data_IF_795332115415
#
_entry.id   IF_795332115415
#
_cell.length_a   1.000
_cell.length_b   1.000
_cell.length_c   1.000
_cell.angle_alpha   90.00
_cell.angle_beta   90.00
_cell.angle_gamma   90.00
#
_symmetry.space_group_name_H-M   'P 1'
#
loop_
_entity.id
_entity.type
_entity.pdbx_description
1 polymer ?
#
# COMPACT_ATOMS: atom_id res chain seq x y z
N UNK A 1 22.37 -11.26 -1.66
CA UNK A 1 22.97 -10.16 -0.67
C UNK A 1 22.05 -8.89 -0.66
N UNK A 2 21.60 -8.44 0.12
CA UNK A 2 20.59 -7.30 0.07
C UNK A 2 21.44 -5.93 -0.03
N UNK A 3 21.16 -5.68 -0.83
CA UNK A 3 21.51 -3.97 -0.82
C UNK A 3 21.32 -3.00 0.12
N UNK A 4 22.94 -2.06 0.68
CA UNK A 4 22.13 -1.81 1.68
C UNK A 4 21.22 -0.71 2.05
N UNK A 5 20.80 0.04 0.94
CA UNK A 5 19.85 0.97 0.59
C UNK A 5 18.42 0.47 1.22
N UNK A 6 18.49 -1.35 1.16
CA UNK A 6 16.86 -2.20 1.69
C UNK A 6 17.51 -2.36 2.83
N UNK A 7 18.41 -2.28 3.70
CA UNK A 7 19.26 -3.18 4.83
C UNK A 7 18.56 -2.03 5.55
N UNK A 8 19.32 -0.84 5.47
CA UNK A 8 19.09 0.44 6.63
C UNK A 8 17.94 0.97 6.37
N UNK A 9 17.40 0.86 5.46
CA UNK A 9 15.69 1.73 5.18
C UNK A 9 14.66 1.32 6.44
N UNK A 10 14.75 2.41 7.01
CA UNK A 10 13.69 2.71 8.29
C UNK A 10 12.32 1.90 8.59
N UNK A 11 12.04 1.17 9.19
CA UNK A 11 10.45 -0.22 8.77
C UNK A 11 9.79 0.59 10.10
N UNK A 12 9.76 1.68 10.68
CA UNK A 12 9.04 2.32 11.79
C UNK A 12 8.94 3.70 11.77
N UNK A 13 7.83 4.63 12.00
CA UNK A 13 7.70 6.03 12.31
C UNK A 13 8.81 6.48 12.87
N UNK A 14 8.84 5.78 13.49
CA UNK A 14 9.92 6.10 15.14
C UNK A 14 11.11 6.28 14.61
N UNK A 15 11.58 5.49 13.66
CA UNK A 15 13.04 5.53 13.22
C UNK A 15 13.45 6.26 11.92
N UNK A 16 12.54 7.22 11.48
CA UNK A 16 12.72 8.30 10.41
C UNK A 16 13.57 8.99 10.85
N UNK A 17 14.89 8.97 9.64
CA UNK A 17 16.14 10.26 10.09
C UNK A 17 15.64 11.21 10.11
N UNK A 18 14.55 11.95 8.99
CA UNK A 18 14.09 13.32 8.83
C UNK A 18 12.56 13.57 8.75
N UNK A 19 12.42 14.63 8.79
CA UNK A 19 10.80 15.34 8.75
C UNK A 19 9.78 14.23 9.95
N UNK A 20 10.30 14.54 11.45
CA UNK A 20 10.02 13.44 12.38
C UNK A 20 8.88 14.01 12.94
N UNK A 21 8.72 15.66 12.71
CA UNK A 21 6.97 16.13 13.38
C UNK A 21 5.98 15.39 12.37
N UNK A 22 6.29 15.07 10.37
CA UNK A 22 5.49 14.72 10.10
C UNK A 22 5.23 13.20 10.13
N UNK A 23 6.41 12.03 10.62
CA UNK A 23 6.39 11.01 11.19
C UNK A 23 5.30 11.04 12.79
N UNK A 24 5.38 11.97 13.20
CA UNK A 24 4.32 11.90 14.73
C UNK A 24 2.83 12.28 14.45
N UNK A 25 2.68 13.49 12.98
CA UNK A 25 1.11 13.62 12.49
C UNK A 25 0.76 12.28 11.76
N UNK A 26 1.33 11.69 10.83
CA UNK A 26 1.00 10.24 10.45
C UNK A 26 0.60 9.61 11.61
N UNK A 27 1.14 9.49 12.65
CA UNK A 27 1.37 8.39 13.74
C UNK A 27 0.06 7.99 14.49
N UNK A 28 0.06 9.60 14.40
CA UNK A 28 -1.50 10.31 15.37
C UNK A 28 -2.41 10.17 14.30
N UNK A 29 -2.49 9.73 12.89
CA UNK A 29 -3.23 9.70 11.83
C UNK A 29 -3.75 8.39 12.17
N UNK A 30 -3.14 6.95 12.20
CA UNK A 30 -3.31 5.72 12.50
C UNK A 30 -4.18 5.41 13.74
N UNK A 31 -3.59 6.45 14.72
CA UNK A 31 -4.59 5.93 16.23
C UNK A 31 -5.99 6.62 16.18
N UNK A 32 -6.55 7.66 15.05
CA UNK A 32 -7.69 8.15 15.00
C UNK A 32 -8.36 7.33 14.62
N UNK A 33 -8.60 5.95 14.48
CA UNK A 33 -9.75 4.89 14.01
C UNK A 33 -10.40 4.82 12.69
N UNK A 34 -10.34 5.84 12.15
CA UNK A 34 -11.40 6.49 10.50
C UNK A 34 -9.78 6.66 10.16
N UNK A 35 -9.13 6.25 8.86
CA UNK A 35 -8.07 6.35 8.12
C UNK A 35 -8.54 7.00 6.83
N UNK A 36 -8.24 8.54 6.49
CA UNK A 36 -8.54 8.65 5.13
C UNK A 36 -7.87 8.22 4.02
N UNK A 37 -8.29 8.33 2.91
CA UNK A 37 -7.40 8.18 1.44
C UNK A 37 -6.47 9.31 1.59
N UNK A 38 -5.21 8.69 1.45
CA UNK A 38 -4.01 9.96 0.99
C UNK A 38 -3.20 9.58 0.04
N UNK A 39 -2.65 11.27 -0.61
CA UNK A 39 -2.50 11.61 -1.53
C UNK A 39 -0.63 12.03 -1.74
N UNK A 40 0.44 11.04 -1.22
CA UNK A 40 1.77 10.85 -0.73
C UNK A 40 2.39 11.39 -1.51
N UNK A 41 3.21 12.72 -2.68
CA UNK A 41 3.77 13.53 -2.93
C UNK A 41 5.53 14.04 -2.70
N UNK A 42 5.85 14.29 -3.81
CA UNK A 42 7.60 15.30 -2.99
C UNK A 42 8.34 14.54 -4.13
N UNK A 43 9.82 14.63 -3.99
CA UNK A 43 10.95 14.47 -5.13
C UNK A 43 11.05 12.88 -5.37
N UNK A 44 11.85 12.41 -6.07
CA UNK A 44 12.19 11.33 -6.11
C UNK A 44 13.66 10.65 -5.00
N UNK A 45 13.48 10.04 -4.48
CA UNK A 45 14.32 9.64 -2.88
C UNK A 45 13.87 9.98 -2.24
N UNK A 46 13.19 10.78 -1.99
CA UNK A 46 12.28 11.54 -0.88
C UNK A 46 11.70 10.77 0.42
N UNK A 47 11.98 9.19 0.41
CA UNK A 47 11.67 8.10 1.13
C UNK A 47 10.02 8.03 1.07
N UNK A 48 8.82 8.56 0.08
CA UNK A 48 7.69 8.30 0.43
C UNK A 48 7.53 7.05 0.42
N UNK A 49 8.13 6.07 0.46
CA UNK A 49 7.41 4.69 -0.41
C UNK A 49 7.54 4.23 0.87
N UNK A 50 8.74 4.46 1.66
CA UNK A 50 9.74 4.44 2.90
C UNK A 50 8.45 4.63 4.12
N UNK A 51 7.84 5.50 3.86
CA UNK A 51 6.44 6.34 4.80
C UNK A 51 5.44 5.60 4.82
N UNK A 52 5.08 5.40 3.45
CA UNK A 52 3.78 4.47 3.21
C UNK A 52 4.30 3.10 3.78
N UNK A 53 5.08 2.17 3.72
CA UNK A 53 5.80 0.83 4.15
C UNK A 53 5.53 1.29 5.90
N UNK A 54 6.32 2.20 6.21
CA UNK A 54 5.78 2.24 7.81
C UNK A 54 4.50 2.24 8.29
N UNK A 55 3.45 3.58 7.96
CA UNK A 55 2.36 3.77 7.90
C UNK A 55 1.31 2.33 8.00
N UNK A 56 1.74 1.34 6.90
CA UNK A 56 0.95 0.06 6.67
C UNK A 56 1.80 -0.53 7.82
N UNK A 57 2.72 -0.62 8.28
CA UNK A 57 3.12 -1.48 9.35
C UNK A 57 2.50 -0.61 10.34
N UNK A 58 2.56 -0.18 10.93
CA UNK A 58 1.53 0.57 12.03
C UNK A 58 0.12 0.06 12.10
N UNK A 59 -0.44 0.07 10.83
CA UNK A 59 -1.79 -0.12 10.95
C UNK A 59 -2.17 -2.02 10.94
N UNK A 60 -1.22 -2.58 10.36
CA UNK A 60 -1.72 -4.11 9.87
C UNK A 60 -0.66 -4.85 10.79
N UNK A 61 0.38 -4.37 11.12
CA UNK A 61 2.18 -4.93 12.04
C UNK A 61 2.84 -5.21 10.43
N UNK A 62 3.85 -6.34 11.29
CA UNK A 62 4.88 -6.34 9.95
C UNK A 62 4.54 -7.60 9.13
N UNK A 63 3.55 -8.04 9.01
CA UNK A 63 2.66 -8.89 8.08
C UNK A 63 2.65 -8.53 6.72
N UNK A 64 2.72 -6.75 6.47
CA UNK A 64 2.99 -5.78 5.71
C UNK A 64 4.19 -6.02 5.03
N UNK A 65 5.14 -6.43 5.13
CA UNK A 65 6.26 -6.94 4.61
C UNK A 65 6.30 -8.34 3.83
N UNK A 66 5.46 -9.25 4.29
CA UNK A 66 5.33 -10.27 3.51
C UNK A 66 4.63 -10.06 1.88
N UNK A 67 5.27 -9.66 1.06
CA UNK A 67 5.17 -9.55 -0.38
C UNK A 67 5.15 -10.46 -1.44
N UNK A 68 4.18 -11.31 -2.29
CA UNK A 68 3.90 -11.72 -3.05
C UNK A 68 3.63 -10.94 -4.25
N UNK A 69 4.14 -11.39 -5.73
CA UNK A 69 3.93 -10.84 -7.44
C UNK A 69 2.95 -12.10 -7.74
N UNK A 70 2.15 -10.72 -8.08
CA UNK A 70 0.46 -11.64 -8.82
C UNK A 70 0.12 -10.93 -9.97
N UNK A 71 0.14 -12.01 -10.54
CA UNK A 71 -0.39 -11.77 -12.45
C UNK A 71 -1.73 -11.84 -12.18
N UNK A 72 -2.54 -10.48 -12.61
CA UNK A 72 -4.40 -10.61 -12.73
C UNK A 72 -4.09 -9.83 -14.28
N UNK A 73 -5.19 -10.84 -14.62
CA UNK A 73 -5.46 -10.45 -16.42
C UNK A 73 -6.86 -9.55 -16.05
N UNK A 74 -6.99 -8.80 -16.43
CA UNK A 74 -8.09 -7.68 -16.79
C UNK A 74 -8.45 -7.70 -18.00
N UNK A 75 -9.81 -8.01 -18.58
CA UNK A 75 -10.77 -7.95 -19.49
C UNK A 75 -11.07 -6.91 -20.29
N UNK A 76 -10.62 -5.84 -20.71
CA UNK A 76 -11.16 -4.61 -21.18
C UNK A 76 -12.74 -4.59 -21.81
N UNK A 77 -13.79 -3.80 -21.81
CA UNK A 77 -15.02 -3.67 -22.87
C UNK A 77 -14.50 -3.91 -24.01
N UNK A 78 -13.41 -3.81 -24.90
CA UNK A 78 -13.02 -4.10 -26.07
C UNK A 78 -12.46 -5.61 -26.22
N UNK A 79 -12.81 -6.64 -25.20
CA UNK A 79 -12.45 -7.55 -25.15
C UNK A 79 -10.96 -8.28 -25.22
N UNK A 80 -10.09 -6.95 -24.88
CA UNK A 80 -8.71 -7.20 -24.73
C UNK A 80 -8.32 -7.66 -23.74
N UNK A 81 -7.14 -8.66 -23.64
CA UNK A 81 -6.83 -9.35 -22.21
C UNK A 81 -5.87 -7.82 -21.61
N UNK A 82 -5.24 -7.41 -20.95
CA UNK A 82 -4.40 -6.77 -20.22
C UNK A 82 -4.17 -7.43 -19.33
N UNK A 83 -2.76 -7.45 -19.11
CA UNK A 83 -1.95 -8.42 -18.21
C UNK A 83 -0.57 -7.75 -17.43
N UNK A 84 -1.36 -7.78 -15.81
CA UNK A 84 -0.50 -6.54 -15.10
C UNK A 84 0.00 -7.29 -13.58
N UNK A 85 1.75 -6.98 -13.42
CA UNK A 85 1.90 -7.51 -12.32
C UNK A 85 1.41 -6.33 -10.82
N UNK A 86 0.21 -7.12 -10.16
CA UNK A 86 0.83 -6.67 -8.33
C UNK A 86 1.24 -6.98 -7.65
N UNK A 87 1.97 -6.15 -6.59
CA UNK A 87 2.59 -6.29 -5.42
C UNK A 87 1.76 -6.66 -4.40
N UNK A 88 1.50 -7.73 -3.69
CA UNK A 88 0.43 -7.94 -2.73
C UNK A 88 1.02 -8.50 -1.58
N UNK A 89 0.26 -8.07 -0.59
CA UNK A 89 0.16 -8.77 0.75
C UNK A 89 -1.13 -8.83 1.14
N UNK A 90 -1.06 -10.02 2.45
CA UNK A 90 -2.02 -10.02 3.19
C UNK A 90 -3.08 -9.24 3.63
N UNK A 91 -3.15 -7.91 3.30
CA UNK A 91 -3.41 -6.66 3.74
C UNK A 91 -2.90 -5.33 2.86
N UNK A 92 -2.64 -5.32 1.78
CA UNK A 92 -2.47 -4.37 0.56
C UNK A 92 -2.09 -4.72 -0.82
N UNK A 93 -2.48 -4.03 -1.55
CA UNK A 93 -1.88 -4.63 -3.02
C UNK A 93 -1.54 -2.65 -3.65
N UNK A 94 0.06 -3.36 -4.16
CA UNK A 94 0.47 -1.86 -4.68
C UNK A 94 0.76 -2.13 -6.67
N UNK A 95 -0.17 -1.46 -7.41
CA UNK A 95 -0.05 -1.64 -8.82
C UNK A 95 0.22 -0.49 -9.05
N UNK A 96 1.36 -0.28 -10.59
CA UNK A 96 1.25 0.50 -10.91
C UNK A 96 0.24 0.61 -12.59
N UNK A 97 -0.66 1.76 -11.95
CA UNK A 97 -1.73 1.88 -13.41
C UNK A 97 -0.72 2.26 -14.44
N UNK A 98 0.43 3.14 -14.70
CA UNK A 98 0.87 3.07 -16.64
C UNK A 98 1.85 1.46 -16.91
N UNK A 99 1.52 1.04 -16.28
CA UNK A 99 1.73 -0.59 -17.07
C UNK A 99 0.43 -1.26 -17.90
N UNK A 100 -0.64 -0.57 -17.66
CA UNK A 100 -1.91 -0.65 -18.50
C UNK A 100 -1.91 0.23 -19.80
N UNK A 101 -1.22 0.78 -19.66
CA UNK A 101 -1.32 2.31 -21.08
C UNK A 101 -2.55 2.96 -21.07
N UNK A 102 -3.16 3.13 -21.88
CA UNK A 102 -4.43 3.64 -22.36
C UNK A 102 -5.30 3.09 -21.97
N UNK A 103 -5.31 1.89 -20.97
CA UNK A 103 -6.22 0.83 -20.42
C UNK A 103 -6.67 1.24 -18.86
N UNK A 104 -5.51 2.15 -18.34
CA UNK A 104 -5.59 2.28 -16.50
C UNK A 104 -6.86 2.23 -15.30
N UNK A 105 -7.89 2.98 -16.63
CA UNK A 105 -9.15 3.61 -15.56
C UNK A 105 -9.64 2.31 -15.53
N UNK A 106 -9.90 1.51 -16.60
CA UNK A 106 -10.64 -0.10 -16.64
C UNK A 106 -10.06 -1.04 -15.27
N UNK A 107 -8.41 -0.94 -15.39
CA UNK A 107 -7.69 -1.52 -14.50
C UNK A 107 -8.15 -1.11 -13.11
N UNK A 108 -7.87 0.13 -13.00
CA UNK A 108 -7.75 0.78 -11.62
C UNK A 108 -9.69 0.37 -10.85
N UNK A 109 -10.91 0.50 -11.52
CA UNK A 109 -12.20 -0.45 -11.41
C UNK A 109 -11.83 -2.08 -10.99
N UNK A 110 -11.59 -2.63 -12.15
CA UNK A 110 -11.36 -3.82 -11.68
C UNK A 110 -10.71 -4.13 -10.36
N UNK A 111 -9.74 -3.52 -10.27
CA UNK A 111 -8.44 -4.14 -9.25
C UNK A 111 -9.80 -3.19 -7.76
N UNK A 112 -9.86 -2.33 -7.85
CA UNK A 112 -10.55 -1.94 -6.62
C UNK A 112 -11.82 -2.34 -6.00
N UNK A 113 -12.41 -2.88 -7.24
CA UNK A 113 -13.58 -3.96 -7.43
C UNK A 113 -13.10 -5.31 -6.64
N UNK A 114 -11.95 -6.00 -7.15
CA UNK A 114 -11.69 -7.39 -6.48
C UNK A 114 -11.26 -7.12 -5.03
N UNK A 115 -10.47 -5.82 -4.69
CA UNK A 115 -9.68 -5.84 -3.33
C UNK A 115 -11.34 -5.39 -2.48
N UNK A 116 -12.64 -4.77 -2.45
CA UNK A 116 -13.14 -4.46 -2.02
C UNK A 116 -14.45 -6.26 -1.68
N UNK A 117 -14.65 -6.85 -2.93
CA UNK A 117 -14.95 -8.42 -3.29
C UNK A 117 -13.91 -9.29 -1.55
N UNK A 118 -12.71 -8.70 -1.70
CA UNK A 118 -11.95 -10.14 -0.88
C UNK A 118 -11.84 -9.44 0.69
N UNK A 119 -12.20 -8.24 0.68
CA UNK A 119 -12.64 -7.86 2.59
C UNK A 119 -13.75 -8.42 2.77
N UNK A 120 -13.30 -9.38 3.71
CA UNK A 120 -14.02 -10.34 4.18
C UNK A 120 -15.01 -8.60 5.42
N UNK A 121 -16.67 -8.88 5.41
CA UNK A 121 -17.11 -8.42 6.13
C UNK A 121 -17.35 -9.10 7.62
N UNK A 122 -16.44 -9.10 8.35
CA UNK A 122 -16.35 -9.23 9.49
C UNK A 122 -15.84 -8.13 10.62
N UNK A 123 -17.14 -7.41 10.56
CA UNK A 123 -17.12 -6.48 11.65
C UNK A 123 -17.14 -6.26 13.28
N UNK A 124 -16.83 -8.00 13.32
CA UNK A 124 -16.25 -8.09 14.52
C UNK A 124 -15.06 -8.73 15.04
N UNK A 125 -14.24 -8.42 13.75
CA UNK A 125 -12.46 -8.38 13.72
C UNK A 125 -12.32 -7.25 13.72
N UNK A 126 -12.51 -6.27 13.93
CA UNK A 126 -11.32 -4.54 13.65
C UNK A 126 -10.90 -5.42 15.13
N UNK A 127 -9.63 -5.99 15.18
CA UNK A 127 -8.68 -5.70 16.06
C UNK A 127 -8.61 -3.92 16.66
N UNK A 128 -9.01 -3.80 18.04
CA UNK A 128 -8.44 -2.17 18.09
C UNK A 128 -7.26 -1.91 17.82
N UNK A 129 -7.24 -0.99 17.15
CA UNK A 129 -5.84 0.03 16.57
C UNK A 129 -5.47 -0.09 17.58
N UNK A 130 -4.06 -0.02 17.91
CA UNK A 130 -3.18 -0.50 19.02
C UNK A 130 -3.27 0.93 19.64
N UNK A 131 -3.36 1.24 20.79
CA UNK A 131 -3.94 2.41 21.85
C UNK A 131 -2.88 2.59 22.45
#
# INVERSE_FOLDING_TARGET
MSLWVDKYRPTSLGKLDFHKEQATQLKHLVQCGDFPHLLVYGPSGAGKKTRIMCLLRELYGPGVEKLRIEHQTVVAPSKKKIEINTIASNYHLEVNASDAGNQDRVVIQELIKTVAQSQQIQSSTQKNFKG
#
